data_IF_435855102417
#
_entry.id   IF_435855102417
#
_cell.length_a   1.000
_cell.length_b   1.000
_cell.length_c   1.000
_cell.angle_alpha   90.00
_cell.angle_beta   90.00
_cell.angle_gamma   90.00
#
_symmetry.space_group_name_H-M   'P 1'
#
loop_
_entity.id
_entity.type
_entity.pdbx_description
1 polymer ?
#
# COMPACT_ATOMS: atom_id res chain seq x y z
N UNK A 1 28.08 10.62 -8.21
CA UNK A 1 27.08 9.38 -7.47
C UNK A 1 26.48 8.36 -7.93
N UNK A 2 27.31 7.22 -6.74
CA UNK A 2 26.79 5.52 -7.55
C UNK A 2 25.30 5.18 -7.16
N UNK A 3 24.68 4.94 -8.28
CA UNK A 3 23.67 4.24 -7.94
C UNK A 3 23.35 2.54 -7.58
N UNK A 4 22.83 2.23 -6.86
CA UNK A 4 23.14 1.05 -6.13
C UNK A 4 21.74 0.34 -6.27
N UNK A 5 21.36 -1.16 -6.83
CA UNK A 5 20.50 -1.83 -6.57
C UNK A 5 20.69 -2.93 -5.54
N UNK A 6 18.96 -2.57 -5.22
CA UNK A 6 18.88 -3.34 -3.73
C UNK A 6 17.60 -4.58 -4.46
N UNK A 7 17.28 -5.58 -3.30
CA UNK A 7 16.43 -6.85 -3.73
C UNK A 7 15.38 -6.56 -2.53
N UNK A 8 13.95 -6.41 -3.49
CA UNK A 8 12.87 -5.47 -2.62
C UNK A 8 11.54 -6.65 -3.14
N UNK A 9 10.82 -6.65 -2.11
CA UNK A 9 9.72 -7.43 -2.42
C UNK A 9 8.61 -6.23 -2.70
N UNK A 10 7.67 -6.05 -3.97
CA UNK A 10 6.46 -5.24 -3.99
C UNK A 10 5.28 -5.41 -3.06
N UNK A 11 4.42 -5.03 -2.56
CA UNK A 11 3.11 -5.21 -2.01
C UNK A 11 2.66 -3.95 -2.55
N UNK A 12 1.23 -4.45 -3.39
CA UNK A 12 0.30 -4.07 -3.63
C UNK A 12 -0.92 -4.15 -3.12
N UNK A 13 -1.89 -3.43 -3.13
CA UNK A 13 -3.37 -3.60 -2.35
C UNK A 13 -4.23 -2.60 -2.61
N UNK A 14 -5.52 -3.29 -3.27
CA UNK A 14 -6.22 -2.96 -3.84
C UNK A 14 -7.52 -2.83 -3.04
N UNK A 15 -8.04 -1.06 -2.81
CA UNK A 15 -8.63 -0.28 -2.05
C UNK A 15 -10.32 0.24 -2.52
N UNK A 16 -11.29 -0.17 -2.46
CA UNK A 16 -12.45 0.90 -2.53
C UNK A 16 -12.58 1.89 -1.77
N UNK A 17 -13.02 2.82 -2.73
CA UNK A 17 -13.37 4.35 -2.15
C UNK A 17 -14.89 4.60 -2.81
N UNK A 18 -15.11 5.19 -1.46
CA UNK A 18 -16.35 6.52 -2.39
C UNK A 18 -16.00 7.19 -3.72
N UNK A 19 -17.31 7.41 -4.46
CA UNK A 19 -17.22 8.01 -5.90
C UNK A 19 -17.02 9.43 -5.64
N UNK A 20 -17.01 10.06 -4.30
CA UNK A 20 -16.82 11.37 -4.15
C UNK A 20 -15.21 11.44 -4.40
N UNK A 21 -14.69 10.68 -3.19
CA UNK A 21 -12.71 10.61 -3.28
C UNK A 21 -12.52 10.26 -4.19
N UNK A 22 -12.92 9.03 -5.17
CA UNK A 22 -12.11 8.86 -6.07
C UNK A 22 -12.46 10.41 -7.36
N UNK A 23 -13.39 11.24 -7.47
CA UNK A 23 -13.95 11.79 -8.35
C UNK A 23 -13.05 13.60 -7.85
N UNK A 24 -12.19 13.61 -6.82
CA UNK A 24 -11.76 14.67 -6.46
C UNK A 24 -10.05 13.75 -6.67
N UNK A 25 -9.81 13.11 -5.71
CA UNK A 25 -8.53 12.15 -6.33
C UNK A 25 -8.24 12.68 -7.94
N UNK A 26 -9.00 11.92 -8.53
CA UNK A 26 -8.75 11.79 -9.93
C UNK A 26 -8.36 13.15 -10.81
N UNK A 27 -8.56 14.45 -10.01
CA UNK A 27 -8.42 15.62 -10.16
C UNK A 27 -7.14 16.05 -9.98
N UNK A 28 -6.26 15.39 -9.14
CA UNK A 28 -5.45 15.75 -8.42
C UNK A 28 -5.13 16.29 -7.01
N UNK A 29 -6.69 16.83 -6.48
CA UNK A 29 -7.01 16.51 -5.01
C UNK A 29 -6.21 16.12 -4.11
N UNK A 30 -5.28 16.38 -3.42
CA UNK A 30 -4.11 15.29 -2.19
C UNK A 30 -5.02 15.03 -1.05
N UNK A 31 -5.71 16.27 -0.36
CA UNK A 31 -6.37 16.11 0.54
C UNK A 31 -7.53 15.45 0.48
N UNK A 32 -8.06 15.03 -0.01
CA UNK A 32 -9.03 13.49 -0.28
C UNK A 32 -8.68 12.69 0.27
N UNK A 33 -7.21 11.92 0.35
CA UNK A 33 -6.53 10.99 1.14
C UNK A 33 -7.29 11.12 2.29
N UNK A 34 -7.37 12.22 2.91
CA UNK A 34 -7.60 12.96 4.82
C UNK A 34 -8.88 12.84 5.01
N UNK A 35 -9.78 12.91 3.55
CA UNK A 35 -11.06 12.41 4.09
C UNK A 35 -11.61 10.98 4.06
N UNK A 36 -10.63 9.92 3.74
CA UNK A 36 -11.39 8.85 3.40
C UNK A 36 -10.67 7.71 4.35
N UNK A 37 -12.03 7.55 4.96
CA UNK A 37 -11.38 6.75 6.63
C UNK A 37 -10.36 5.46 6.09
N UNK A 38 -10.98 4.87 4.78
CA UNK A 38 -10.14 3.55 4.49
C UNK A 38 -8.70 4.08 4.29
N UNK A 39 -8.30 5.21 3.36
CA UNK A 39 -7.43 5.21 2.85
C UNK A 39 -6.55 6.05 4.25
N UNK A 40 -6.96 6.28 5.26
CA UNK A 40 -6.40 7.12 6.79
C UNK A 40 -6.07 6.05 7.33
N UNK A 41 -6.07 4.70 7.42
CA UNK A 41 -6.49 3.21 8.21
C UNK A 41 -5.61 2.84 7.68
N UNK A 42 -5.28 2.42 5.98
CA UNK A 42 -4.59 2.16 5.52
C UNK A 42 -2.70 2.83 5.66
N UNK A 43 -3.24 4.13 5.27
CA UNK A 43 -1.51 5.26 5.96
C UNK A 43 -1.35 4.78 7.27
N UNK A 44 -2.40 4.89 8.45
CA UNK A 44 -1.82 4.30 9.45
C UNK A 44 -1.21 3.41 9.83
N UNK A 45 -1.49 2.13 9.10
CA UNK A 45 -0.64 1.28 8.96
C UNK A 45 0.25 0.58 8.61
N UNK A 46 0.77 1.41 7.34
CA UNK A 46 2.38 1.70 7.48
C UNK A 46 2.94 2.36 7.59
N UNK A 47 2.57 3.45 8.43
CA UNK A 47 2.88 4.40 9.67
C UNK A 47 3.73 3.29 10.79
N UNK A 48 2.89 2.41 11.31
CA UNK A 48 3.14 1.49 12.07
C UNK A 48 4.40 0.34 11.84
N UNK A 49 4.58 0.55 10.58
CA UNK A 49 5.28 -0.69 9.80
C UNK A 49 6.44 0.09 9.26
N UNK A 50 7.51 0.46 9.99
CA UNK A 50 8.52 0.81 9.65
C UNK A 50 9.65 0.26 8.64
N UNK A 51 9.79 -1.01 8.21
CA UNK A 51 10.09 -1.91 7.40
C UNK A 51 9.62 -1.36 5.86
N UNK A 52 8.17 -0.94 6.02
CA UNK A 52 7.58 -0.65 4.37
C UNK A 52 7.76 0.50 3.80
N UNK A 53 8.15 0.97 2.70
CA UNK A 53 8.69 2.05 1.76
C UNK A 53 10.06 2.73 2.80
N UNK A 54 10.78 1.99 2.94
CA UNK A 54 12.28 2.29 3.74
C UNK A 54 13.60 2.24 2.49
N UNK A 55 13.20 3.61 2.15
CA UNK A 55 14.72 4.21 0.74
C UNK A 55 15.43 4.90 1.77
N UNK A 56 15.72 4.85 3.00
CA UNK A 56 17.06 5.18 3.43
C UNK A 56 16.63 6.67 4.43
N UNK A 57 16.64 7.57 3.67
CA UNK A 57 16.54 8.61 4.40
C UNK A 57 15.23 8.89 3.91
N UNK A 58 14.51 8.51 3.45
CA UNK A 58 12.74 8.53 2.85
C UNK A 58 12.21 6.79 3.43
N UNK A 59 11.24 7.66 4.02
CA UNK A 59 10.54 6.04 5.01
C UNK A 59 9.27 6.53 4.45
N UNK A 60 8.40 5.19 4.67
CA UNK A 60 7.17 5.09 4.03
C UNK A 60 6.52 5.24 2.98
N UNK A 61 7.52 4.93 2.18
CA UNK A 61 7.58 5.60 0.70
C UNK A 61 6.49 4.47 -0.09
N UNK A 62 5.79 5.15 -0.73
CA UNK A 62 4.27 4.60 -1.55
C UNK A 62 4.23 5.69 -2.51
N UNK A 63 3.56 4.49 -3.44
CA UNK A 63 2.93 5.40 -4.89
C UNK A 63 1.41 4.64 -4.97
N UNK A 64 0.69 5.65 -5.15
CA UNK A 64 -0.42 5.26 -5.30
C UNK A 64 -1.33 6.05 -6.75
N UNK A 65 -2.76 5.59 -6.91
CA UNK A 65 -3.60 5.91 -8.08
C UNK A 65 -4.47 5.43 -7.49
N UNK A 66 -5.55 6.22 -8.18
CA UNK A 66 -7.11 5.49 -8.75
C UNK A 66 -7.71 5.02 -9.34
N UNK A 67 -8.32 3.64 -9.85
CA UNK A 67 -9.03 3.12 -11.09
C UNK A 67 -10.19 2.41 -10.94
N UNK A 68 -10.90 1.81 -11.52
CA UNK A 68 -11.84 0.80 -11.16
C UNK A 68 -11.93 -0.51 -11.89
N UNK A 69 -12.14 -1.40 -10.10
CA UNK A 69 -12.24 -2.72 -10.49
C UNK A 69 -13.58 -3.31 -10.99
N UNK A 70 -13.47 -4.36 -11.54
CA UNK A 70 -14.79 -5.19 -11.87
C UNK A 70 -14.85 -6.53 -11.30
N UNK A 71 -16.00 -7.10 -10.72
CA UNK A 71 -16.15 -8.36 -10.19
C UNK A 71 -17.33 -8.61 -10.62
N UNK A 72 -18.13 -9.85 -10.49
CA UNK A 72 -19.57 -10.69 -10.16
C UNK A 72 -19.26 -11.09 -9.04
N UNK A 73 -20.30 -11.22 -7.71
CA UNK A 73 -20.19 -11.80 -6.83
C UNK A 73 -20.97 -13.05 -6.79
N UNK A 74 -20.24 -14.18 -6.18
CA UNK A 74 -20.59 -15.50 -6.35
C UNK A 74 -21.58 -15.61 -5.03
N UNK A 75 -22.30 -17.13 -5.46
CA UNK A 75 -23.14 -17.50 -4.30
C UNK A 75 -22.19 -17.83 -2.81
N UNK A 76 -23.25 -17.06 -2.04
CA UNK A 76 -22.07 -17.23 -0.25
C UNK A 76 -21.28 -15.86 -0.08
N UNK A 77 -20.86 -15.17 -1.15
CA UNK A 77 -20.36 -14.04 -0.56
C UNK A 77 -21.48 -13.00 -0.12
N UNK A 78 -20.62 -12.36 0.83
CA UNK A 78 -21.20 -10.96 2.13
C UNK A 78 -20.71 -10.10 1.42
N UNK A 79 -20.54 -8.90 0.23
CA UNK A 79 -19.97 -8.38 -0.85
C UNK A 79 -20.42 -6.87 0.14
N UNK A 80 -19.92 -6.23 0.37
CA UNK A 80 -19.97 -4.71 0.94
C UNK A 80 -20.63 -3.95 0.03
N UNK A 81 -20.04 -4.00 -1.69
CA UNK A 81 -20.49 -3.34 -2.67
C UNK A 81 -20.97 -4.56 -3.80
N UNK A 82 -22.09 -4.30 -4.72
CA UNK A 82 -22.60 -5.37 -5.88
C UNK A 82 -23.73 -6.23 -4.93
N UNK A 83 -24.38 -7.28 -5.73
CA UNK A 83 -25.05 -8.37 -5.74
C UNK A 83 -24.54 -9.93 -6.56
N UNK A 84 -25.25 -10.75 -5.34
CA UNK A 84 -24.55 -11.87 -6.02
C UNK A 84 -25.15 -11.97 -7.58
N UNK A 85 -24.43 -12.51 -8.41
CA UNK A 85 -24.86 -13.21 -9.76
C UNK A 85 -24.96 -11.65 -10.57
N UNK A 86 -24.41 -10.17 -10.21
CA UNK A 86 -24.73 -9.13 -10.78
C UNK A 86 -22.73 -8.70 -10.94
N UNK A 87 -22.62 -7.82 -12.28
CA UNK A 87 -21.56 -7.11 -13.27
C UNK A 87 -21.14 -6.49 -12.01
N UNK A 88 -20.29 -5.97 -11.13
CA UNK A 88 -20.43 -4.57 -10.40
C UNK A 88 -19.01 -3.92 -10.82
N UNK A 89 -19.14 -2.49 -10.91
CA UNK A 89 -17.74 -1.57 -11.05
C UNK A 89 -17.64 -0.72 -10.04
N UNK A 90 -16.44 -0.60 -9.14
CA UNK A 90 -16.32 -0.71 -7.94
C UNK A 90 -15.28 0.73 -8.04
N UNK A 91 -14.61 2.12 -7.80
CA UNK A 91 -13.91 2.88 -7.44
C UNK A 91 -13.18 2.16 -6.78
N UNK A 92 -11.60 2.08 -7.00
CA UNK A 92 -10.72 1.54 -6.49
C UNK A 92 -9.18 2.23 -6.18
N UNK A 93 -8.89 2.90 -4.74
CA UNK A 93 -7.80 3.29 -4.52
C UNK A 93 -6.57 1.83 -4.63
N UNK A 94 -5.74 2.35 -5.51
CA UNK A 94 -4.49 1.36 -5.51
C UNK A 94 -3.13 1.71 -4.86
N UNK A 95 -2.93 1.32 -4.14
CA UNK A 95 -1.94 1.55 -2.85
C UNK A 95 -0.51 0.53 -3.47
N UNK A 96 0.92 1.24 -3.79
CA UNK A 96 1.95 0.29 -3.86
C UNK A 96 2.99 0.71 -2.99
N UNK A 97 3.81 -0.31 -2.47
CA UNK A 97 5.00 0.15 -1.95
C UNK A 97 6.14 -1.61 -1.87
N UNK A 98 7.20 -1.19 -0.99
CA UNK A 98 8.22 -1.82 -1.64
C UNK A 98 8.77 -2.36 -0.05
N UNK A 99 9.79 -3.43 0.26
CA UNK A 99 10.16 -3.52 1.49
C UNK A 99 11.53 -4.65 1.18
N UNK A 100 11.90 -4.89 2.13
CA UNK A 100 13.86 -5.68 1.85
C UNK A 100 13.03 -7.07 1.59
N UNK A 101 13.97 -7.93 0.60
CA UNK A 101 13.77 -9.16 0.24
C UNK A 101 14.09 -9.94 1.28
N UNK A 102 14.97 -9.28 2.60
CA UNK A 102 15.15 -10.14 3.44
C UNK A 102 13.89 -10.44 4.69
N UNK A 103 13.44 -9.26 4.47
CA UNK A 103 12.14 -9.55 5.56
C UNK A 103 11.98 -10.78 6.11
N UNK A 104 11.64 -11.12 7.31
CA UNK A 104 11.12 -12.39 7.33
C UNK A 104 9.49 -12.40 7.16
N UNK A 105 9.41 -13.62 6.28
CA UNK A 105 7.66 -14.47 5.73
C UNK A 105 6.93 -13.86 6.89
N UNK A 106 6.96 -14.24 7.99
CA UNK A 106 6.54 -14.24 9.40
C UNK A 106 5.86 -12.88 9.76
N UNK A 107 6.94 -12.02 9.58
CA UNK A 107 6.67 -10.25 9.41
C UNK A 107 5.89 -9.66 8.42
N UNK A 108 5.89 -10.50 7.35
CA UNK A 108 5.45 -10.18 6.26
C UNK A 108 3.56 -10.39 6.29
N UNK A 109 3.32 -12.16 6.69
CA UNK A 109 2.06 -12.58 7.13
C UNK A 109 1.71 -11.36 7.73
N UNK A 110 2.01 -11.19 9.23
CA UNK A 110 1.55 -10.55 10.18
C UNK A 110 0.95 -9.00 10.18
N UNK A 111 1.78 -8.54 8.96
CA UNK A 111 1.27 -7.07 8.26
C UNK A 111 -0.10 -7.16 7.35
N UNK A 112 0.37 -8.69 6.33
CA UNK A 112 -1.12 -8.61 5.70
C UNK A 112 -2.33 -8.96 6.26
N UNK A 113 -2.23 -9.77 7.20
CA UNK A 113 -3.66 -10.21 8.37
C UNK A 113 -3.98 -8.85 8.93
N UNK A 114 -3.33 -7.87 9.42
CA UNK A 114 -3.33 -6.84 9.31
C UNK A 114 -4.23 -5.93 8.54
N UNK A 115 -3.30 -6.06 7.16
CA UNK A 115 -4.25 -4.96 6.58
C UNK A 115 -5.40 -6.02 6.04
N UNK A 116 -5.72 -7.17 5.84
CA UNK A 116 -7.08 -8.15 5.86
C UNK A 116 -8.03 -7.66 7.22
N UNK A 117 -7.85 -7.01 8.28
CA UNK A 117 -8.48 -7.00 9.46
C UNK A 117 -9.22 -6.04 8.77
N UNK A 118 -8.64 -4.41 8.51
CA UNK A 118 -8.91 -3.14 8.47
C UNK A 118 -9.55 -3.10 6.89
N UNK A 119 -9.66 -4.31 6.32
CA UNK A 119 -10.26 -3.82 4.55
C UNK A 119 -11.33 -4.12 4.74
N UNK A 120 -12.03 -3.02 3.83
CA UNK A 120 -13.48 -2.79 4.01
C UNK A 120 -14.48 -4.08 2.67
N UNK A 121 -13.42 -4.89 2.52
CA UNK A 121 -13.79 -6.27 1.76
C UNK A 121 -13.21 -7.20 2.68
N UNK A 122 -14.47 -8.42 1.97
CA UNK A 122 -14.32 -9.77 2.49
C UNK A 122 -13.11 -10.27 2.27
N UNK A 123 -12.74 -10.25 1.06
CA UNK A 123 -12.02 -10.57 0.21
C UNK A 123 -11.12 -9.52 -0.63
N UNK A 124 -9.94 -8.95 0.23
CA UNK A 124 -9.32 -7.98 -0.17
C UNK A 124 -8.27 -8.35 -1.71
N UNK A 125 -8.17 -8.21 -2.61
CA UNK A 125 -7.06 -7.86 -3.56
C UNK A 125 -5.28 -7.84 -3.10
N UNK A 126 -4.55 -8.35 -2.59
CA UNK A 126 -3.20 -8.39 -2.67
C UNK A 126 -2.30 -8.94 -2.95
N UNK A 127 -1.54 -7.99 -4.02
CA UNK A 127 -0.71 -8.35 -4.69
C UNK A 127 1.13 -8.21 -4.04
N UNK A 128 1.69 -9.82 -3.92
CA UNK A 128 2.70 -10.04 -3.34
C UNK A 128 3.61 -10.60 -4.34
N UNK A 129 4.82 -9.32 -4.98
CA UNK A 129 5.42 -10.31 -6.01
C UNK A 129 6.79 -11.01 -5.41
N UNK A 130 7.50 -12.25 -5.96
CA UNK A 130 8.46 -12.19 -5.63
C UNK A 130 9.98 -11.13 -5.81
N UNK A 131 11.02 -11.25 -5.20
CA UNK A 131 11.85 -9.94 -5.45
C UNK A 131 12.40 -9.55 -6.60
N UNK A 132 12.33 -8.18 -6.64
CA UNK A 132 12.92 -7.32 -7.85
C UNK A 132 13.86 -6.67 -7.69
N UNK A 133 14.28 -5.83 -8.09
CA UNK A 133 15.91 -4.99 -8.06
C UNK A 133 14.83 -3.69 -8.08
N UNK A 134 15.58 -2.47 -7.38
CA UNK A 134 14.95 -1.34 -7.67
C UNK A 134 16.28 -0.66 -7.21
N UNK A 135 16.52 0.82 -7.99
CA UNK A 135 17.20 1.69 -7.17
C UNK A 135 16.76 2.66 -6.64
N UNK A 136 17.65 3.29 -5.86
CA UNK A 136 17.62 4.24 -4.81
C UNK A 136 18.85 5.19 -5.05
N UNK A 137 18.55 6.52 -4.48
CA UNK A 137 19.88 6.91 -4.00
C UNK A 137 19.77 7.77 -2.91
N UNK A 138 19.80 7.03 -1.50
CA UNK A 138 20.13 7.14 -0.24
C UNK A 138 21.16 7.65 0.27
N UNK A 139 21.23 9.28 0.66
CA UNK A 139 22.90 9.47 0.89
C UNK A 139 22.95 8.33 2.56
N UNK A 140 24.19 8.44 2.48
CA UNK A 140 24.31 7.82 3.72
C UNK A 140 24.64 8.39 5.01
N UNK A 141 23.48 8.36 6.07
CA UNK A 141 22.77 8.63 7.26
C UNK A 141 24.69 9.23 7.83
N UNK A 142 24.99 10.06 7.67
CA UNK A 142 26.20 10.73 8.62
C UNK A 142 25.78 10.64 10.21
N UNK A 143 26.58 9.65 10.42
CA UNK A 143 26.41 9.44 11.86
C UNK A 143 27.65 10.70 12.15
N UNK A 144 26.67 11.62 13.26
CA UNK A 144 27.37 12.20 14.07
C UNK A 144 28.61 11.68 14.86
N UNK A 145 29.57 11.45 14.60
CA UNK A 145 30.84 11.44 15.48
C UNK A 145 30.76 12.69 16.44
N UNK A 146 29.75 12.67 17.67
CA UNK A 146 30.51 12.47 19.45
C UNK A 146 31.67 12.05 19.64
N UNK A 147 32.38 12.92 18.87
CA UNK A 147 34.15 12.91 19.48
C UNK A 147 34.18 14.36 20.47
N UNK A 148 33.20 14.38 21.87
CA UNK A 148 34.15 14.88 22.76
C UNK A 148 35.43 14.38 23.09
N UNK A 149 36.59 15.57 23.36
CA UNK A 149 37.66 16.36 24.39
C UNK A 149 38.68 16.57 23.26
#
# INVERSE_FOLDING_TARGET
MKIEMKAVRKLRVHWPIASETFSRLAKGDAEAFKDEAGIVALLQALSGSPDLGDFGNYRHVFESGVGFEGFTCAEGATPTLGAVGQETISPTFVFTTYFDAALDDAAVQRFLEHIVDIHPWEVPVIELTGPMSVSNTALPAVFESQAAS
#
